data_IF_551815510678
#
_entry.id   IF_551815510678
#
_cell.length_a   1.000
_cell.length_b   1.000
_cell.length_c   1.000
_cell.angle_alpha   90.00
_cell.angle_beta   90.00
_cell.angle_gamma   90.00
#
_symmetry.space_group_name_H-M   'P 1'
#
loop_
_entity.id
_entity.type
_entity.pdbx_description
1 polymer ?
#
# COMPACT_ATOMS: atom_id res chain seq x y z
N UNK A 1 -25.74 25.87 -18.90
CA UNK A 1 -25.19 25.76 -17.59
C UNK A 1 -25.65 26.77 -16.82
N UNK A 2 -25.91 27.43 -15.99
CA UNK A 2 -26.61 28.30 -15.17
C UNK A 2 -25.44 28.67 -14.07
N UNK A 3 -24.67 30.39 -14.77
CA UNK A 3 -23.29 30.79 -13.66
C UNK A 3 -23.70 31.06 -11.98
N UNK A 4 -24.82 30.89 -12.15
CA UNK A 4 -24.98 31.70 -10.46
C UNK A 4 -25.10 31.11 -9.49
N UNK A 5 -24.93 29.67 -9.50
CA UNK A 5 -24.60 29.03 -8.13
C UNK A 5 -23.71 29.11 -7.81
N UNK A 6 -22.27 29.78 -8.00
CA UNK A 6 -21.06 29.97 -7.29
C UNK A 6 -21.39 31.03 -5.64
N UNK A 7 -22.29 32.08 -5.76
CA UNK A 7 -22.30 33.25 -5.29
C UNK A 7 -22.77 32.76 -3.88
N UNK A 8 -23.59 31.60 -3.85
CA UNK A 8 -23.93 31.19 -2.84
C UNK A 8 -23.80 29.85 -2.32
N UNK A 9 -21.90 29.96 -1.61
CA UNK A 9 -21.98 29.34 0.16
C UNK A 9 -22.56 29.73 1.52
N UNK A 10 -23.70 30.00 1.96
CA UNK A 10 -23.36 30.53 2.92
C UNK A 10 -22.76 29.27 4.26
N UNK A 11 -21.66 30.29 4.73
CA UNK A 11 -21.05 29.43 5.87
C UNK A 11 -21.72 29.52 7.20
N UNK A 12 -23.17 28.66 7.36
CA UNK A 12 -23.69 28.62 9.02
C UNK A 12 -22.98 27.96 9.69
N UNK A 13 -22.39 29.13 10.66
CA UNK A 13 -21.90 28.77 11.74
C UNK A 13 -22.81 28.34 13.14
N UNK A 14 -23.17 27.38 13.76
CA UNK A 14 -23.72 26.82 15.01
C UNK A 14 -23.17 27.52 15.99
N UNK A 15 -23.19 27.95 17.34
CA UNK A 15 -23.49 27.81 18.67
C UNK A 15 -22.62 26.13 18.74
N UNK A 16 -21.05 25.85 19.35
CA UNK A 16 -20.37 24.90 19.46
C UNK A 16 -20.17 23.84 18.17
N UNK A 17 -20.50 24.33 16.45
CA UNK A 17 -19.99 23.98 15.53
C UNK A 17 -18.69 24.43 15.53
N UNK A 18 -17.68 23.70 16.19
CA UNK A 18 -16.66 23.43 16.23
C UNK A 18 -15.41 23.14 15.30
N UNK A 19 -14.41 24.14 14.35
CA UNK A 19 -14.20 23.71 12.78
C UNK A 19 -14.12 21.89 12.65
N UNK A 20 -14.42 21.53 11.48
CA UNK A 20 -14.74 19.78 11.17
C UNK A 20 -13.84 20.27 10.42
N UNK A 21 -12.70 19.33 10.58
CA UNK A 21 -11.54 18.73 10.15
C UNK A 21 -12.06 17.92 9.56
N UNK A 22 -12.54 17.72 8.11
CA UNK A 22 -13.05 16.97 7.34
C UNK A 22 -11.52 16.49 6.48
N UNK A 23 -11.29 15.10 7.23
CA UNK A 23 -10.25 14.50 6.25
C UNK A 23 -10.69 14.19 5.06
N UNK A 24 -9.93 15.36 3.29
CA UNK A 24 -10.45 14.90 2.69
C UNK A 24 -9.17 14.07 1.89
N UNK A 25 -8.45 13.24 2.56
CA UNK A 25 -7.40 12.39 2.21
C UNK A 25 -8.53 11.01 1.57
N UNK A 26 -8.42 10.83 0.48
CA UNK A 26 -8.88 9.67 -0.28
C UNK A 26 -8.67 8.40 0.05
N UNK A 27 -9.70 8.26 0.59
CA UNK A 27 -9.52 6.52 1.25
C UNK A 27 -9.27 5.31 0.25
N UNK A 28 -7.98 5.36 0.60
CA UNK A 28 -7.51 4.35 -0.71
C UNK A 28 -7.45 2.65 -0.85
N UNK A 29 -7.95 2.56 0.42
CA UNK A 29 -8.49 1.45 0.64
C UNK A 29 -8.92 0.12 -0.12
N UNK A 30 -10.41 1.52 -1.00
CA UNK A 30 -11.45 0.60 -1.87
C UNK A 30 -10.30 0.22 -3.52
N UNK A 31 -9.45 0.96 -3.33
CA UNK A 31 -8.30 0.72 -4.79
C UNK A 31 -7.90 -0.36 -4.36
N UNK A 32 -6.51 -0.94 -3.20
CA UNK A 32 -6.02 -1.84 -2.54
C UNK A 32 -6.83 -3.22 -2.39
N UNK A 33 -8.10 -2.76 -1.89
CA UNK A 33 -9.08 -3.70 -1.84
C UNK A 33 -9.69 -4.44 -3.21
N UNK A 34 -9.12 -3.61 -4.28
CA UNK A 34 -9.86 -4.25 -5.64
C UNK A 34 -9.06 -4.69 -6.29
N UNK A 35 -7.65 -5.21 -5.22
CA UNK A 35 -6.80 -5.96 -6.68
C UNK A 35 -7.32 -7.43 -6.27
N UNK A 36 -7.26 -8.56 -7.27
CA UNK A 36 -7.16 -9.57 -7.57
C UNK A 36 -6.34 -10.81 -6.82
N UNK A 37 -6.48 -11.25 -6.11
CA UNK A 37 -5.87 -11.89 -5.74
C UNK A 37 -4.55 -12.82 -6.45
N UNK A 38 -4.76 -13.22 -7.62
CA UNK A 38 -3.75 -13.71 -8.76
C UNK A 38 -2.74 -12.28 -9.02
N UNK A 39 -3.34 -10.94 -9.51
CA UNK A 39 -2.25 -9.94 -9.38
C UNK A 39 -1.58 -9.50 -8.06
N UNK A 40 -1.90 -9.68 -6.94
CA UNK A 40 -1.40 -9.25 -6.03
C UNK A 40 -1.72 -9.84 -4.44
N UNK A 41 -1.08 -9.26 -3.21
CA UNK A 41 -1.63 -9.26 -1.92
C UNK A 41 -2.39 -7.39 -1.94
N UNK A 42 -3.69 -7.23 -1.55
CA UNK A 42 -3.85 -5.33 -1.48
C UNK A 42 -3.18 -4.72 -0.26
N UNK A 43 -2.97 -5.75 0.94
CA UNK A 43 -2.96 -5.32 2.03
C UNK A 43 -1.19 -5.49 1.85
N UNK A 44 -0.77 -5.78 1.03
CA UNK A 44 1.29 -5.56 1.09
C UNK A 44 1.44 -4.35 0.07
N UNK A 45 0.65 -3.99 -1.25
CA UNK A 45 0.93 -3.35 -2.06
C UNK A 45 0.36 -2.36 -2.01
N UNK A 46 -0.80 -2.24 -0.43
CA UNK A 46 -0.82 -0.54 0.13
C UNK A 46 0.84 -0.07 1.09
N UNK A 47 1.12 -1.20 1.56
CA UNK A 47 2.58 -0.90 2.44
C UNK A 47 3.45 -0.83 1.88
N UNK A 48 3.48 -1.18 0.42
CA UNK A 48 4.36 -0.83 -0.49
C UNK A 48 4.62 0.77 -1.08
N UNK A 49 3.37 1.17 -1.47
CA UNK A 49 3.04 2.28 -2.01
C UNK A 49 3.07 3.36 -1.12
N UNK A 50 2.97 2.99 0.20
CA UNK A 50 3.66 4.60 1.31
C UNK A 50 5.20 4.70 1.22
N UNK A 51 6.12 3.46 0.64
CA UNK A 51 7.36 3.60 0.29
C UNK A 51 7.72 4.28 -1.07
N UNK A 52 7.07 4.08 -1.97
CA UNK A 52 7.24 4.67 -3.37
C UNK A 52 5.82 4.45 -4.06
N UNK A 53 5.10 5.40 -4.71
CA UNK A 53 4.10 5.05 -5.83
C UNK A 53 4.57 4.61 -6.61
N UNK A 54 3.89 4.08 -7.82
CA UNK A 54 3.78 3.38 -8.87
C UNK A 54 4.70 3.98 -9.61
N UNK A 55 3.96 5.71 -10.20
CA UNK A 55 4.68 6.52 -10.40
C UNK A 55 6.27 7.03 -10.24
N UNK A 56 6.27 6.72 -9.52
CA UNK A 56 7.30 6.80 -8.59
C UNK A 56 8.89 5.95 -9.17
N UNK A 57 8.42 4.47 -9.03
CA UNK A 57 9.02 3.42 -9.59
C UNK A 57 9.37 3.55 -10.66
N UNK A 58 8.32 3.66 -11.62
CA UNK A 58 8.41 3.95 -12.95
C UNK A 58 9.34 4.79 -13.80
N UNK A 59 9.48 5.92 -13.18
CA UNK A 59 9.98 6.68 -13.16
C UNK A 59 10.83 6.52 -12.90
N UNK A 60 11.88 6.27 -11.96
CA UNK A 60 13.24 5.76 -11.16
C UNK A 60 13.62 4.65 -12.80
N UNK A 61 13.05 3.77 -12.52
CA UNK A 61 13.31 2.55 -13.89
C UNK A 61 13.35 3.43 -15.52
N UNK A 62 12.75 4.44 -15.81
CA UNK A 62 12.53 4.92 -17.01
C UNK A 62 14.14 5.81 -16.72
N UNK A 63 14.67 6.50 -15.64
CA UNK A 63 15.56 7.41 -15.71
C UNK A 63 16.79 6.16 -15.84
N UNK A 64 16.69 5.07 -15.34
CA UNK A 64 17.51 4.33 -15.92
C UNK A 64 18.12 3.90 -17.28
N UNK A 65 16.49 2.87 -17.10
CA UNK A 65 16.88 2.39 -18.79
C UNK A 65 16.94 3.27 -19.86
N UNK A 66 16.45 4.43 -19.82
CA UNK A 66 16.41 5.28 -21.34
C UNK A 66 18.01 5.46 -21.46
N UNK A 67 19.03 5.61 -20.97
CA UNK A 67 20.22 6.02 -21.07
C UNK A 67 20.86 5.15 -21.51
N UNK A 68 20.78 3.37 -21.01
CA UNK A 68 21.23 2.16 -21.30
C UNK A 68 20.69 2.23 -22.76
N UNK A 69 19.41 2.21 -22.97
CA UNK A 69 18.71 2.26 -24.67
C UNK A 69 19.63 2.87 -25.59
N UNK A 70 20.81 4.06 -25.15
CA UNK A 70 21.15 4.70 -26.08
C UNK A 70 20.48 6.27 -26.49
N UNK A 71 19.65 6.43 -25.48
CA UNK A 71 18.85 7.61 -25.49
C UNK A 71 19.68 8.28 -24.75
N UNK A 72 20.05 9.90 -25.33
CA UNK A 72 20.92 11.21 -24.92
C UNK A 72 20.18 11.74 -24.06
N UNK A 73 19.30 11.60 -23.55
CA UNK A 73 17.49 12.33 -23.02
C UNK A 73 18.08 12.33 -21.50
N UNK A 74 18.97 11.70 -20.31
CA UNK A 74 19.30 11.24 -19.07
C UNK A 74 20.71 11.44 -19.46
N UNK A 75 20.89 11.96 -18.04
CA UNK A 75 22.17 12.36 -17.49
C UNK A 75 22.80 11.16 -16.84
N UNK A 76 23.94 10.47 -17.34
CA UNK A 76 24.25 9.39 -16.40
C UNK A 76 24.62 9.93 -15.09
N UNK A 77 24.70 10.69 -14.29
CA UNK A 77 24.83 11.35 -13.01
C UNK A 77 23.68 10.30 -12.37
N UNK A 78 22.00 11.14 -13.24
CA UNK A 78 20.97 10.89 -12.65
C UNK A 78 20.48 9.53 -12.85
N UNK A 79 21.11 8.77 -13.70
CA UNK A 79 21.13 7.35 -13.54
C UNK A 79 21.36 6.95 -12.68
N UNK A 80 22.63 6.92 -12.22
CA UNK A 80 23.47 6.32 -11.14
C UNK A 80 22.56 6.76 -9.50
N UNK A 81 21.99 7.92 -9.69
CA UNK A 81 21.37 7.95 -8.43
C UNK A 81 19.77 7.15 -8.69
N UNK A 82 19.23 7.72 -9.47
CA UNK A 82 17.92 6.78 -9.58
C UNK A 82 18.23 5.26 -9.70
N UNK A 83 19.17 4.46 -9.92
CA UNK A 83 19.14 3.17 -9.00
C UNK A 83 19.53 2.83 -8.00
N UNK A 84 20.31 4.08 -7.50
CA UNK A 84 21.22 3.54 -6.12
C UNK A 84 19.41 3.70 -5.09
N UNK A 85 18.41 4.48 -5.72
CA UNK A 85 17.45 4.98 -5.19
C UNK A 85 16.56 3.54 -5.02
N UNK A 86 16.42 3.24 -6.39
CA UNK A 86 15.83 1.60 -6.69
C UNK A 86 16.56 0.55 -5.96
N UNK A 87 17.51 0.19 -5.46
CA UNK A 87 18.20 -0.61 -4.71
C UNK A 87 17.30 -0.29 -3.20
N UNK A 88 17.18 0.85 -3.02
CA UNK A 88 16.79 1.05 -1.38
C UNK A 88 15.69 0.61 -1.42
N UNK A 89 14.62 1.27 -2.15
CA UNK A 89 13.51 0.59 -2.68
C UNK A 89 12.96 -0.60 -2.28
N UNK A 90 13.50 -1.21 -3.35
CA UNK A 90 13.85 -2.83 -3.57
C UNK A 90 14.16 -3.20 -1.74
N UNK A 91 14.85 -3.17 -1.25
CA UNK A 91 15.54 -3.29 0.19
C UNK A 91 13.86 -3.35 0.95
N UNK A 92 13.31 -2.03 0.84
CA UNK A 92 11.91 -2.07 1.80
C UNK A 92 10.86 -2.22 1.64
N UNK A 93 10.93 -2.56 -0.12
CA UNK A 93 10.01 -4.02 -0.32
C UNK A 93 10.11 -4.76 0.46
N UNK A 94 11.10 -5.40 -0.18
CA UNK A 94 11.57 -7.09 0.68
C UNK A 94 11.28 -7.44 1.96
N UNK A 95 11.87 -6.13 2.81
CA UNK A 95 11.38 -6.06 4.52
C UNK A 95 9.88 -5.98 4.80
N UNK A 96 9.03 -4.97 4.13
CA UNK A 96 8.00 -5.19 4.47
C UNK A 96 7.23 -7.01 3.92
N UNK A 97 7.80 -6.90 2.94
CA UNK A 97 6.93 -8.53 2.29
C UNK A 97 7.58 -9.19 3.42
N UNK A 98 8.71 -9.61 4.23
CA UNK A 98 9.19 -10.51 4.98
C UNK A 98 8.02 -9.83 6.44
N UNK A 99 8.08 -9.06 6.76
CA UNK A 99 7.15 -8.66 7.73
C UNK A 99 6.03 -8.85 7.65
N UNK A 100 5.46 -8.84 6.74
CA UNK A 100 4.21 -8.83 6.19
C UNK A 100 3.75 -10.50 6.71
N UNK A 101 4.78 -11.54 6.15
CA UNK A 101 4.68 -13.16 6.25
C UNK A 101 5.13 -13.53 7.66
N UNK A 102 5.73 -12.68 8.16
CA UNK A 102 6.00 -12.94 9.71
C UNK A 102 5.12 -12.95 10.25
N UNK A 103 3.98 -11.71 10.54
CA UNK A 103 2.80 -11.04 11.15
C UNK A 103 1.88 -12.43 10.61
N UNK A 104 1.85 -13.17 9.25
CA UNK A 104 0.53 -13.77 8.92
C UNK A 104 0.53 -14.93 10.24
N UNK A 105 1.59 -15.20 10.03
CA UNK A 105 2.66 -16.68 10.56
C UNK A 105 1.84 -16.85 12.48
N UNK A 106 2.52 -15.57 12.70
CA UNK A 106 2.33 -15.04 13.94
C UNK A 106 0.38 -15.15 14.47
N UNK A 107 -0.35 -14.26 13.81
CA UNK A 107 -1.33 -14.21 13.66
C UNK A 107 -2.11 -15.43 13.90
N UNK A 108 -2.27 -16.81 12.61
CA UNK A 108 -2.14 -17.95 12.99
C UNK A 108 -1.82 -18.33 13.75
N UNK A 109 -0.69 -18.77 14.82
CA UNK A 109 -0.29 -19.37 15.68
C UNK A 109 -1.06 -19.04 16.71
N UNK A 110 -1.40 -17.64 17.01
CA UNK A 110 -2.37 -17.17 18.08
C UNK A 110 -3.75 -17.52 17.73
N UNK A 111 -4.04 -17.56 16.62
CA UNK A 111 -5.73 -18.14 16.13
C UNK A 111 -5.98 -19.49 16.56
N UNK A 112 -4.78 -20.17 16.28
CA UNK A 112 -5.28 -21.67 16.56
C UNK A 112 -4.59 -22.24 17.83
N UNK A 113 -3.84 -21.17 18.45
CA UNK A 113 -3.64 -21.14 19.75
C UNK A 113 -5.52 -21.02 20.72
N UNK A 114 -5.64 -20.19 20.41
CA UNK A 114 -6.66 -19.66 20.96
C UNK A 114 -8.46 -20.93 20.47
N UNK A 115 -7.88 -21.64 19.30
CA UNK A 115 -8.96 -22.59 18.85
C UNK A 115 -8.99 -23.87 19.71
N UNK A 116 -7.64 -24.43 19.79
CA UNK A 116 -7.10 -25.37 20.99
C UNK A 116 -7.73 -24.62 22.29
N UNK A 117 -7.73 -24.28 22.80
CA UNK A 117 -8.33 -23.85 24.34
C UNK A 117 -9.82 -23.63 23.99
N UNK A 118 -10.66 -23.56 22.87
CA UNK A 118 -12.33 -23.24 23.00
C UNK A 118 -12.79 -24.68 22.53
N UNK A 119 -12.08 -25.26 21.33
CA UNK A 119 -11.81 -26.90 20.82
C UNK A 119 -11.22 -27.14 20.73
N UNK A 120 -10.69 -28.45 21.24
CA UNK A 120 -9.64 -29.33 21.13
C UNK A 120 -9.71 -30.26 20.30
N UNK A 121 -11.00 -30.80 19.85
CA UNK A 121 -11.25 -31.67 18.58
C UNK A 121 -10.88 -30.76 17.28
N UNK A 122 -12.08 -29.65 16.99
CA UNK A 122 -12.07 -28.68 16.39
C UNK A 122 -10.36 -28.39 15.57
N UNK A 123 -9.14 -27.73 16.81
CA UNK A 123 -8.21 -27.67 16.15
C UNK A 123 -7.69 -29.05 15.51
N UNK A 124 -7.80 -30.51 16.28
CA UNK A 124 -7.07 -31.21 15.56
C UNK A 124 -7.72 -31.23 14.20
N UNK A 125 -8.85 -31.31 13.60
CA UNK A 125 -9.30 -31.69 12.43
C UNK A 125 -8.85 -30.10 11.52
N UNK A 126 -9.10 -29.31 12.16
CA UNK A 126 -7.92 -28.16 11.28
C UNK A 126 -7.12 -28.31 10.98
N UNK A 127 -5.85 -29.13 12.01
CA UNK A 127 -4.44 -29.51 11.33
C UNK A 127 -4.58 -30.59 10.35
N UNK A 128 -5.38 -31.62 11.00
CA UNK A 128 -5.06 -32.80 9.71
C UNK A 128 -5.78 -32.62 8.10
N UNK A 129 -6.33 -31.00 7.85
CA UNK A 129 -5.95 -30.68 6.37
C UNK A 129 -4.91 -30.32 6.32
N UNK A 130 -3.52 -29.84 6.78
CA UNK A 130 -2.73 -29.01 6.30
C UNK A 130 -1.64 -30.43 6.43
N UNK A 131 -2.12 -31.59 7.16
CA UNK A 131 -0.40 -32.45 7.81
C UNK A 131 -0.57 -33.51 6.51
#
# INVERSE_FOLDING_TARGET
MIPWFWYLAPQLHFPFSGSVTQDVSPATNWFFGSIPPEAGNGAIERDIFEIASYGRQLGLILEVLLPLAGEPAVDANKARVSLARLKDIHEKIEKVKDDNRHRTAEAAIELLGKLKEIDPDEFKRVLSRFA
#
